data_IF_800378184407
#
_entry.id   IF_800378184407
#
_cell.length_a   1.000
_cell.length_b   1.000
_cell.length_c   1.000
_cell.angle_alpha   90.00
_cell.angle_beta   90.00
_cell.angle_gamma   90.00
#
_symmetry.space_group_name_H-M   'P 1'
#
loop_
_entity.id
_entity.type
_entity.pdbx_description
1 polymer ?
#
# COMPACT_ATOMS: atom_id res chain seq x y z
N UNK A 1 15.05 -23.06 7.53
CA UNK A 1 15.86 -22.51 7.01
C UNK A 1 17.31 -22.04 7.47
N UNK A 2 18.45 -22.31 6.16
CA UNK A 2 19.21 -21.87 6.60
C UNK A 2 20.03 -20.35 6.22
N UNK A 3 20.60 -19.52 7.51
CA UNK A 3 20.70 -18.63 7.91
C UNK A 3 20.87 -17.20 6.26
N UNK A 4 22.05 -18.23 5.61
CA UNK A 4 21.87 -17.43 4.48
C UNK A 4 21.00 -17.51 3.28
N UNK A 5 19.83 -18.27 3.34
CA UNK A 5 18.98 -18.01 2.30
C UNK A 5 17.88 -16.92 2.99
N UNK A 6 17.49 -16.88 4.32
CA UNK A 6 17.18 -15.74 4.76
C UNK A 6 17.31 -14.31 4.75
N UNK A 7 18.93 -14.05 4.87
CA UNK A 7 19.70 -13.01 4.27
C UNK A 7 19.34 -12.57 2.73
N UNK A 8 19.66 -13.37 1.83
CA UNK A 8 19.48 -13.38 0.40
C UNK A 8 18.43 -13.12 0.04
N UNK A 9 17.03 -13.20 0.54
CA UNK A 9 15.55 -12.96 0.66
C UNK A 9 15.71 -11.89 0.95
N UNK A 10 15.82 -10.84 2.11
CA UNK A 10 15.63 -9.82 2.62
C UNK A 10 16.61 -8.68 1.68
N UNK A 11 17.64 -9.41 1.37
CA UNK A 11 18.64 -8.34 0.27
C UNK A 11 18.40 -7.75 -0.53
N UNK A 12 17.26 -9.20 -1.42
CA UNK A 12 16.56 -9.27 -2.68
C UNK A 12 15.28 -8.32 -2.65
N UNK A 13 14.80 -8.20 -1.38
CA UNK A 13 13.21 -7.48 -1.73
C UNK A 13 13.59 -6.16 -1.02
N UNK A 14 15.10 -5.67 -0.70
CA UNK A 14 15.34 -4.15 -0.64
C UNK A 14 15.96 -3.94 -2.00
N UNK A 15 16.59 -4.91 -2.33
CA UNK A 15 17.05 -3.97 -3.84
C UNK A 15 15.66 -3.84 -4.73
N UNK A 16 14.88 -4.97 -4.69
CA UNK A 16 13.38 -4.43 -5.36
C UNK A 16 12.79 -3.35 -5.50
N UNK A 17 12.35 -3.09 -3.85
CA UNK A 17 11.68 -2.20 -2.69
C UNK A 17 12.62 -0.87 -3.44
N UNK A 18 14.17 -0.68 -3.46
CA UNK A 18 14.86 0.58 -3.89
C UNK A 18 14.42 0.93 -5.49
N UNK A 19 13.84 -0.01 -6.56
CA UNK A 19 13.88 0.32 -7.62
C UNK A 19 12.61 1.01 -7.80
N UNK A 20 11.88 -0.22 -7.12
CA UNK A 20 9.99 0.88 -6.81
C UNK A 20 10.24 2.53 -6.79
N UNK A 21 11.13 2.78 -5.41
CA UNK A 21 11.14 3.99 -4.97
C UNK A 21 12.05 5.09 -5.84
N UNK A 22 12.62 4.49 -6.69
CA UNK A 22 12.97 4.98 -8.19
C UNK A 22 12.18 4.98 -9.16
N UNK A 23 10.91 4.57 -8.91
CA UNK A 23 10.03 4.56 -10.10
C UNK A 23 10.32 3.67 -11.76
N UNK A 24 11.47 2.50 -10.65
CA UNK A 24 11.77 1.29 -11.91
C UNK A 24 11.19 0.40 -12.13
N UNK A 25 10.01 0.50 -12.24
CA UNK A 25 8.87 -0.85 -11.81
C UNK A 25 9.30 -2.11 -12.34
N UNK A 26 9.43 -2.21 -14.01
CA UNK A 26 10.20 -3.38 -15.00
C UNK A 26 11.58 -3.59 -13.92
N UNK A 27 12.55 -2.85 -13.36
CA UNK A 27 13.94 -3.99 -12.94
C UNK A 27 13.21 -4.41 -11.66
N UNK A 28 12.42 -3.66 -10.90
CA UNK A 28 11.39 -4.16 -9.54
C UNK A 28 10.84 -5.37 -9.80
N UNK A 29 10.25 -5.62 -10.51
CA UNK A 29 9.77 -6.71 -11.14
C UNK A 29 10.54 -7.81 -11.35
N UNK A 30 11.27 -7.77 -12.33
CA UNK A 30 12.47 -8.14 -12.87
C UNK A 30 13.54 -9.06 -11.71
N UNK A 31 13.68 -8.60 -10.45
CA UNK A 31 14.12 -8.52 -9.37
C UNK A 31 13.33 -9.67 -8.67
N UNK A 32 11.94 -9.25 -8.42
CA UNK A 32 11.09 -10.20 -7.84
C UNK A 32 10.91 -11.37 -8.83
N UNK A 33 10.86 -11.49 -9.79
CA UNK A 33 11.10 -13.10 -10.09
C UNK A 33 11.77 -13.55 -10.23
N UNK A 34 12.88 -12.99 -10.11
CA UNK A 34 14.64 -14.04 -10.07
C UNK A 34 14.18 -14.50 -8.65
N UNK A 35 13.74 -13.32 -7.45
CA UNK A 35 13.99 -14.15 -6.52
C UNK A 35 12.79 -15.44 -6.37
N UNK A 36 11.41 -15.33 -6.94
CA UNK A 36 10.85 -16.06 -7.09
C UNK A 36 11.28 -17.86 -7.75
N UNK A 37 11.88 -17.34 -8.73
CA UNK A 37 12.50 -18.85 -9.49
C UNK A 37 13.74 -19.17 -8.68
N UNK A 38 14.19 -18.89 -7.97
CA UNK A 38 15.33 -19.46 -6.52
C UNK A 38 14.83 -19.70 -5.57
N UNK A 39 13.05 -19.65 -4.91
CA UNK A 39 12.78 -19.69 -3.90
C UNK A 39 12.16 -21.28 -4.08
N UNK A 40 12.28 -22.92 -3.28
CA UNK A 40 12.06 -23.82 -3.46
C UNK A 40 10.60 -23.36 -3.98
N UNK A 41 9.52 -24.42 -4.71
CA UNK A 41 8.15 -24.99 -4.65
C UNK A 41 7.33 -25.70 -3.52
N UNK A 42 8.06 -25.76 -2.70
CA UNK A 42 8.07 -26.49 -1.42
C UNK A 42 7.02 -25.93 -0.74
N UNK A 43 6.33 -27.22 0.31
CA UNK A 43 5.17 -26.97 0.97
C UNK A 43 5.77 -26.08 2.47
N UNK A 44 6.66 -25.69 2.69
CA UNK A 44 7.46 -24.69 3.91
C UNK A 44 6.74 -23.63 4.17
N UNK A 45 5.98 -23.38 5.38
CA UNK A 45 4.92 -21.89 5.67
C UNK A 45 5.87 -21.05 5.57
N UNK A 46 7.29 -21.01 5.74
CA UNK A 46 8.23 -19.92 5.70
C UNK A 46 8.27 -19.21 4.00
N UNK A 47 8.88 -20.70 2.90
CA UNK A 47 9.10 -20.16 1.57
C UNK A 47 7.76 -19.64 1.10
N UNK A 48 6.76 -20.43 1.70
CA UNK A 48 5.47 -19.44 0.93
C UNK A 48 4.80 -18.24 1.51
N UNK A 49 5.46 -18.11 3.03
CA UNK A 49 4.86 -16.89 2.92
C UNK A 49 6.38 -15.72 2.43
N UNK A 50 7.53 -15.96 2.27
CA UNK A 50 8.62 -15.42 1.44
C UNK A 50 8.10 -15.29 -0.56
N UNK A 51 7.64 -16.65 -0.93
CA UNK A 51 7.01 -16.26 -2.24
C UNK A 51 5.55 -15.50 -2.09
N UNK A 52 4.87 -15.48 -1.43
CA UNK A 52 3.62 -14.16 -0.87
C UNK A 52 4.25 -12.91 -1.01
N UNK A 53 5.31 -12.51 -0.42
CA UNK A 53 5.74 -11.10 -0.31
C UNK A 53 6.56 -10.31 -1.56
N UNK A 54 7.11 -11.52 -2.14
CA UNK A 54 7.86 -11.17 -3.01
C UNK A 54 6.50 -11.16 -4.25
N UNK A 55 5.56 -12.00 -4.49
CA UNK A 55 4.36 -11.71 -5.50
C UNK A 55 3.69 -10.67 -5.09
N UNK A 56 3.16 -10.09 -3.79
CA UNK A 56 2.56 -9.22 -3.90
C UNK A 56 3.46 -7.60 -4.27
N UNK A 57 4.86 -7.68 -4.04
CA UNK A 57 5.08 -6.63 -4.64
C UNK A 57 5.25 -6.56 -6.08
N UNK A 58 5.38 -7.80 -6.79
CA UNK A 58 5.40 -8.12 -8.19
C UNK A 58 3.94 -7.22 -8.94
N UNK A 59 2.90 -7.71 -8.16
CA UNK A 59 1.45 -7.59 -8.08
C UNK A 59 1.55 -6.16 -8.36
N UNK A 60 1.65 -5.18 -7.27
CA UNK A 60 1.67 -3.93 -7.05
C UNK A 60 2.68 -3.27 -8.34
N UNK A 61 3.91 -3.17 -8.42
CA UNK A 61 4.74 -2.62 -9.78
C UNK A 61 3.89 -3.46 -11.18
N UNK A 62 3.13 -4.06 -10.89
CA UNK A 62 2.52 -4.19 -12.31
C UNK A 62 1.76 -3.62 -12.30
N UNK A 63 0.79 -3.17 -11.26
CA UNK A 63 -0.59 -2.17 -10.91
C UNK A 63 -0.15 -0.50 -11.71
N UNK A 64 0.84 -0.60 -11.13
CA UNK A 64 1.73 1.14 -11.35
C UNK A 64 2.08 0.71 -12.92
N UNK A 65 2.28 -0.04 -13.99
CA UNK A 65 2.36 -0.29 -15.21
C UNK A 65 1.45 -0.94 -15.70
N UNK A 66 0.32 -1.05 -14.93
CA UNK A 66 -1.16 -0.96 -16.22
C UNK A 66 -1.11 -2.46 -16.21
N UNK A 67 -0.30 -3.19 -15.80
CA UNK A 67 -0.39 -4.63 -16.43
C UNK A 67 -1.13 -5.54 -15.77
N UNK A 68 -2.65 -5.05 -15.55
CA UNK A 68 -3.80 -5.83 -14.93
C UNK A 68 -3.74 -7.42 -15.03
N UNK A 69 -3.54 -8.23 -16.22
CA UNK A 69 -4.13 -9.20 -15.95
C UNK A 69 -2.68 -10.33 -15.47
N UNK A 70 -1.38 -9.73 -15.38
CA UNK A 70 -0.36 -9.89 -15.12
C UNK A 70 -0.42 -9.70 -13.32
N UNK A 71 -0.97 -8.73 -12.86
CA UNK A 71 -0.81 -8.22 -11.55
C UNK A 71 -2.38 -8.77 -10.59
N UNK A 72 -3.49 -9.51 -11.39
CA UNK A 72 -4.52 -10.07 -11.00
C UNK A 72 -3.52 -11.49 -10.69
N UNK A 73 -2.87 -12.26 -11.88
CA UNK A 73 -2.45 -13.58 -11.63
C UNK A 73 -1.04 -13.48 -10.45
N UNK A 74 -0.37 -12.23 -10.24
CA UNK A 74 0.57 -12.29 -9.37
C UNK A 74 0.18 -12.31 -7.77
N UNK A 75 -1.76 -11.66 -7.74
CA UNK A 75 -1.78 -10.89 -6.56
C UNK A 75 -2.82 -12.33 -5.97
N UNK A 76 -3.73 -13.20 -7.11
CA UNK A 76 -3.90 -14.66 -6.68
C UNK A 76 -3.44 -15.40 -6.29
N UNK A 77 -1.94 -15.59 -6.62
CA UNK A 77 -0.80 -16.23 -6.20
C UNK A 77 -0.77 -16.07 -4.97
N UNK A 78 -0.11 -14.66 -4.68
CA UNK A 78 0.86 -14.49 -3.66
C UNK A 78 -0.54 -14.72 -1.95
N UNK A 79 -2.08 -14.60 -2.76
CA UNK A 79 -3.19 -14.29 -1.60
C UNK A 79 -3.08 -16.29 -1.33
N UNK A 80 -2.77 -16.92 -2.29
CA UNK A 80 -2.55 -18.24 -1.77
C UNK A 80 -1.72 -18.62 -1.13
N UNK A 81 -0.40 -18.14 -1.55
CA UNK A 81 0.79 -18.80 -1.33
C UNK A 81 0.67 -18.08 0.46
N UNK A 82 0.42 -16.99 0.67
CA UNK A 82 -0.64 -16.52 2.03
C UNK A 82 -0.41 -17.13 3.33
N UNK A 83 -1.90 -17.77 2.66
CA UNK A 83 -2.88 -18.89 2.65
C UNK A 83 -2.24 -19.86 3.61
N UNK A 84 -1.37 -20.17 2.59
CA UNK A 84 -0.32 -21.96 2.55
C UNK A 84 1.00 -21.11 3.64
N UNK A 85 1.02 -20.60 4.09
CA UNK A 85 1.71 -19.92 5.14
C UNK A 85 1.12 -20.02 6.62
N UNK A 86 0.25 -20.16 6.39
CA UNK A 86 -0.79 -19.96 7.62
C UNK A 86 -0.19 -18.80 8.54
N UNK A 87 0.36 -17.79 8.29
CA UNK A 87 0.63 -16.18 8.88
C UNK A 87 -0.25 -15.53 8.85
N UNK A 88 -1.26 -14.97 9.75
CA UNK A 88 -1.89 -14.67 9.95
C UNK A 88 -1.77 -12.86 9.41
N UNK A 89 -0.10 -12.24 9.62
CA UNK A 89 -0.05 -10.97 8.96
C UNK A 89 0.31 -11.45 7.71
N UNK A 90 1.04 -12.29 7.24
CA UNK A 90 1.11 -12.43 5.55
C UNK A 90 -0.16 -12.19 4.81
N UNK A 91 -1.13 -13.20 5.39
CA UNK A 91 -2.40 -13.00 4.71
C UNK A 91 -2.84 -11.84 5.01
N UNK A 92 -3.10 -11.18 6.04
CA UNK A 92 -3.43 -9.32 5.71
C UNK A 92 -2.72 -8.65 5.00
N UNK A 93 -1.76 -9.01 4.96
CA UNK A 93 -0.66 -8.10 3.85
C UNK A 93 -1.74 -8.77 2.46
N UNK A 94 -1.67 -9.78 1.76
CA UNK A 94 -2.21 -10.11 0.88
C UNK A 94 -3.54 -9.78 0.44
N UNK A 95 -4.18 -9.71 1.53
CA UNK A 95 -5.96 -9.43 1.35
C UNK A 95 -5.70 -7.89 1.17
N UNK A 96 -5.10 -7.28 1.93
CA UNK A 96 -4.75 -5.36 1.49
C UNK A 96 -4.64 -4.94 -0.02
N UNK A 97 -3.26 -6.19 -0.61
CA UNK A 97 -2.79 -5.55 -1.59
C UNK A 97 -3.85 -6.45 -2.89
N UNK A 98 -4.63 -7.41 -2.41
CA UNK A 98 -6.03 -8.05 -3.15
C UNK A 98 -6.92 -7.18 -3.26
N UNK A 99 -7.40 -6.21 -2.15
CA UNK A 99 -8.19 -5.30 -1.68
C UNK A 99 -8.42 -3.82 -2.68
N UNK A 100 -6.64 -3.75 -2.67
CA UNK A 100 -6.29 -2.61 -3.40
C UNK A 100 -6.92 -2.79 -5.09
N UNK A 101 -6.26 -3.95 -5.30
CA UNK A 101 -6.51 -4.21 -6.60
C UNK A 101 -7.40 -4.34 -7.04
N UNK A 102 -8.92 -5.30 -6.45
CA UNK A 102 -9.98 -5.41 -6.53
C UNK A 102 -10.62 -3.97 -6.58
N UNK A 103 -10.63 -2.88 -5.63
CA UNK A 103 -11.58 -1.26 -6.04
C UNK A 103 -10.58 -0.84 -7.02
N UNK A 104 -9.57 -1.06 -8.14
CA UNK A 104 -8.70 -0.31 -8.80
C UNK A 104 -9.48 -1.13 -9.65
N UNK A 105 -10.23 -2.11 -10.18
CA UNK A 105 -10.57 -2.80 -11.18
C UNK A 105 -11.55 -2.56 -11.22
N UNK A 106 -12.94 -1.82 -10.64
CA UNK A 106 -13.94 -1.40 -10.67
C UNK A 106 -15.09 -3.07 -9.86
N UNK A 107 -14.10 -3.39 -8.84
CA UNK A 107 -15.01 -4.46 -8.24
C UNK A 107 -14.97 -4.13 -6.62
N UNK A 108 -15.46 -2.93 -6.61
CA UNK A 108 -15.37 -1.83 -4.92
C UNK A 108 -16.24 -2.73 -3.44
N UNK A 109 -17.13 -4.07 -3.97
CA UNK A 109 -17.76 -5.10 -3.02
C UNK A 109 -16.76 -5.35 -2.91
N UNK A 110 -16.16 -6.43 -3.81
CA UNK A 110 -15.03 -7.29 -3.02
C UNK A 110 -13.23 -6.40 -2.68
N UNK A 111 -13.33 -5.56 -3.13
CA UNK A 111 -12.19 -4.35 -2.54
C UNK A 111 -12.39 -4.57 -0.94
N UNK A 112 -13.99 -3.72 -1.09
CA UNK A 112 -13.77 -3.31 0.40
C UNK A 112 -13.73 -4.81 1.68
N UNK A 113 -14.43 -6.18 1.25
CA UNK A 113 -14.55 -6.88 1.35
C UNK A 113 -13.15 -7.46 2.30
N UNK A 114 -12.37 -7.33 1.40
CA UNK A 114 -10.61 -8.07 1.42
C UNK A 114 -10.39 -6.52 2.16
N UNK A 115 -10.56 -5.72 1.98
CA UNK A 115 -9.79 -4.56 2.76
C UNK A 115 -10.07 -4.65 4.18
N UNK A 116 -11.52 -5.01 4.60
CA UNK A 116 -12.01 -5.23 5.87
C UNK A 116 -11.57 -7.01 6.81
N UNK A 117 -11.38 -7.49 5.81
CA UNK A 117 -10.91 -9.10 6.34
C UNK A 117 -9.11 -8.83 6.91
N UNK A 118 -8.75 -7.72 6.00
CA UNK A 118 -7.45 -6.93 6.16
C UNK A 118 -6.98 -6.42 7.62
N UNK A 119 -7.63 -5.65 7.74
CA UNK A 119 -8.59 -4.45 9.32
C UNK A 119 -8.29 -5.99 10.13
N UNK A 120 -9.09 -6.90 10.33
CA UNK A 120 -9.38 -7.64 11.18
C UNK A 120 -8.24 -8.16 11.98
N UNK A 121 -7.36 -8.82 10.70
CA UNK A 121 -6.71 -9.47 11.17
C UNK A 121 -5.10 -9.07 11.50
N UNK A 122 -5.13 -7.56 10.82
CA UNK A 122 -4.01 -6.66 11.95
C UNK A 122 -4.43 -6.15 12.97
N UNK A 123 -5.55 -6.35 13.36
CA UNK A 123 -6.22 -5.69 14.62
C UNK A 123 -5.92 -6.55 16.01
N UNK A 124 -5.27 -8.00 15.52
CA UNK A 124 -5.03 -8.74 16.48
C UNK A 124 -3.75 -8.04 17.30
N UNK A 125 -2.81 -6.97 16.86
CA UNK A 125 -1.91 -6.97 17.66
C UNK A 125 -1.78 -5.06 17.48
N UNK A 126 -0.75 -4.67 18.91
CA UNK A 126 -0.75 -2.94 18.70
C UNK A 126 0.54 -2.98 18.41
N UNK A 127 1.26 -3.86 17.72
CA UNK A 127 2.55 -4.05 17.10
C UNK A 127 2.77 -3.07 16.22
N UNK A 128 4.24 -1.92 15.76
CA UNK A 128 4.38 -0.90 14.73
C UNK A 128 3.79 -1.68 13.30
N UNK A 129 4.40 -2.68 12.76
CA UNK A 129 3.91 -2.94 12.06
C UNK A 129 2.12 -3.82 11.55
N UNK A 130 1.52 -4.07 12.38
CA UNK A 130 -0.11 -4.24 12.72
C UNK A 130 -0.57 -2.96 12.83
N UNK A 131 -0.12 -1.73 13.25
CA UNK A 131 -0.82 -0.61 13.37
C UNK A 131 -0.22 0.21 11.61
N UNK A 132 0.47 -0.21 11.04
CA UNK A 132 1.03 0.35 9.76
C UNK A 132 0.34 -0.09 8.83
N UNK A 133 -0.04 -1.67 8.49
CA UNK A 133 -0.92 -2.41 7.66
C UNK A 133 -2.66 -2.37 8.40
N UNK A 134 -2.66 -1.84 9.35
CA UNK A 134 -3.69 -1.19 9.79
C UNK A 134 -4.16 0.57 9.19
N UNK A 135 -3.52 1.15 9.23
CA UNK A 135 -3.27 2.48 8.60
C UNK A 135 -3.37 2.70 6.78
N UNK A 136 -2.80 1.55 6.41
CA UNK A 136 -2.58 1.47 5.43
C UNK A 136 -4.65 1.17 4.57
N UNK A 137 -4.73 0.05 5.30
CA UNK A 137 -6.23 -0.19 5.54
C UNK A 137 -7.46 0.13 5.17
N UNK A 138 -7.36 1.41 6.19
CA UNK A 138 -8.14 2.63 6.44
C UNK A 138 -7.89 3.38 5.01
N UNK A 139 -6.66 3.76 4.25
CA UNK A 139 -6.25 4.65 3.74
C UNK A 139 -7.13 4.39 2.38
N UNK A 140 -7.09 3.32 2.15
CA UNK A 140 -7.39 1.80 0.91
C UNK A 140 -9.14 2.24 1.02
N UNK A 141 -9.76 1.82 2.02
CA UNK A 141 -10.83 1.96 2.84
C UNK A 141 -11.76 3.53 2.14
N UNK A 142 -11.08 4.22 2.79
CA UNK A 142 -11.35 5.91 2.49
C UNK A 142 -11.21 6.26 1.29
N UNK A 143 -10.62 5.86 0.27
CA UNK A 143 -9.97 6.42 -0.83
C UNK A 143 -11.47 5.98 -1.65
N UNK A 144 -11.90 4.17 -1.23
CA UNK A 144 -13.28 3.65 -2.09
C UNK A 144 -14.60 4.32 -1.37
N UNK A 145 -14.67 4.28 -0.55
CA UNK A 145 -15.60 4.79 0.40
C UNK A 145 -16.26 6.42 -0.89
N UNK A 146 -14.75 7.59 -1.05
CA UNK A 146 -14.89 8.80 -1.78
C UNK A 146 -15.30 8.32 -3.16
N UNK A 147 -14.64 7.41 -3.86
CA UNK A 147 -15.33 6.84 -5.30
C UNK A 147 -16.49 6.46 -5.55
N UNK A 148 -17.21 5.81 -4.23
CA UNK A 148 -18.40 5.08 -3.95
C UNK A 148 -19.55 6.35 -3.78
N UNK A 149 -19.12 7.28 -3.49
CA UNK A 149 -19.76 8.40 -2.63
C UNK A 149 -20.25 8.57 -1.62
N UNK A 150 -19.83 7.72 -1.08
CA UNK A 150 -19.93 7.35 0.88
C UNK A 150 -18.69 8.82 1.46
N UNK A 151 -19.41 9.80 1.24
CA UNK A 151 -18.60 10.90 1.25
C UNK A 151 -18.12 10.75 3.59
N UNK A 152 -18.94 11.17 3.67
CA UNK A 152 -19.44 10.86 5.58
C UNK A 152 -17.97 9.85 5.73
N UNK A 153 -18.43 8.52 5.57
CA UNK A 153 -17.79 7.19 5.47
C UNK A 153 -15.80 7.94 5.43
N UNK A 154 -16.16 8.25 4.24
CA UNK A 154 -14.53 8.36 3.48
C UNK A 154 -13.83 9.30 4.47
N UNK A 155 -14.19 10.82 4.67
CA UNK A 155 -13.17 11.50 5.82
C UNK A 155 -13.25 10.65 7.06
N UNK A 156 -14.57 10.17 7.78
CA UNK A 156 -14.00 10.06 9.23
C UNK A 156 -13.13 8.63 9.04
N UNK A 157 -12.90 7.80 7.82
CA UNK A 157 -12.35 6.91 7.76
C UNK A 157 -10.62 7.70 7.13
N UNK A 158 -10.47 8.47 6.44
CA UNK A 158 -9.44 9.26 6.33
C UNK A 158 -8.57 9.56 7.63
N UNK A 159 -9.25 10.25 8.79
CA UNK A 159 -8.89 10.41 10.26
C UNK A 159 -8.39 9.53 10.96
N UNK A 160 -9.14 7.78 10.49
CA UNK A 160 -8.15 6.72 11.13
C UNK A 160 -7.09 6.50 10.40
N UNK A 161 -6.79 6.84 9.29
CA UNK A 161 -6.04 6.01 8.65
C UNK A 161 -4.67 7.12 9.39
N UNK A 162 -5.02 9.12 9.09
CA UNK A 162 -3.88 9.59 9.40
C UNK A 162 -3.46 8.84 11.29
N UNK A 163 -4.37 9.16 12.07
CA UNK A 163 -4.28 9.05 13.36
C UNK A 163 -3.42 7.35 13.37
N UNK A 164 -3.64 6.07 12.90
CA UNK A 164 -3.19 4.64 13.13
C UNK A 164 -1.58 5.06 12.33
N UNK A 165 -1.79 5.60 10.95
CA UNK A 165 -0.35 6.03 10.38
C UNK A 165 0.44 6.46 11.17
N UNK A 166 0.08 7.37 12.04
CA UNK A 166 0.69 8.55 12.85
C UNK A 166 1.23 7.59 14.35
N UNK A 167 0.48 6.49 14.57
CA UNK A 167 0.99 6.02 15.62
C UNK A 167 1.77 4.96 15.65
N UNK A 168 2.03 4.67 14.25
CA UNK A 168 3.14 3.27 13.45
C UNK A 168 4.65 4.34 12.91
N UNK A 169 4.83 5.63 13.15
CA UNK A 169 5.86 6.48 12.41
C UNK A 169 5.53 6.35 11.04
N UNK A 170 4.68 6.18 10.45
CA UNK A 170 4.87 6.05 9.02
C UNK A 170 4.17 7.22 8.66
N UNK A 171 4.96 8.07 8.69
CA UNK A 171 4.64 9.63 8.40
C UNK A 171 4.67 9.81 7.13
N UNK A 172 5.54 8.94 5.95
CA UNK A 172 4.85 8.85 4.63
C UNK A 172 3.41 8.22 3.94
N UNK A 173 2.81 7.39 4.89
CA UNK A 173 1.61 7.24 5.21
C UNK A 173 0.48 7.91 5.44
N UNK A 174 0.82 8.50 5.98
CA UNK A 174 0.40 10.22 6.98
C UNK A 174 0.03 11.26 5.61
N UNK A 175 1.60 11.15 5.13
CA UNK A 175 1.19 12.46 4.01
C UNK A 175 0.34 11.73 3.00
N UNK A 176 0.31 10.43 2.37
CA UNK A 176 -0.78 9.58 1.48
C UNK A 176 -2.07 9.92 1.71
N UNK A 177 -1.97 9.75 3.61
CA UNK A 177 -3.95 9.85 3.24
C UNK A 177 -4.28 11.64 3.47
N UNK A 178 -3.30 12.21 3.63
CA UNK A 178 -3.44 13.57 3.68
C UNK A 178 -3.97 14.08 1.87
N UNK A 179 -2.82 13.35 1.09
CA UNK A 179 -3.31 13.87 -0.48
C UNK A 179 -4.06 12.97 -0.87
N UNK A 180 -4.36 11.81 -0.11
CA UNK A 180 -6.05 11.35 -0.85
C UNK A 180 -6.84 11.86 -0.38
N UNK A 181 -7.21 12.20 0.79
CA UNK A 181 -8.18 13.36 1.21
C UNK A 181 -8.43 14.86 -0.02
N UNK A 182 -7.10 15.48 0.28
CA UNK A 182 -7.06 16.47 -0.89
C UNK A 182 -7.91 16.00 -2.48
N UNK A 183 -7.30 14.70 -2.94
CA UNK A 183 -8.01 14.61 -4.03
C UNK A 183 -9.37 14.42 -3.82
N UNK A 184 -9.77 14.03 -3.10
CA UNK A 184 -11.38 13.90 -2.78
C UNK A 184 -12.24 15.23 -2.71
N UNK A 185 -11.16 15.78 -1.85
CA UNK A 185 -11.95 17.53 -1.89
C UNK A 185 -11.93 18.26 -3.25
N UNK A 186 -10.93 18.23 -3.13
CA UNK A 186 -10.87 18.68 -5.08
C UNK A 186 -11.96 18.36 -6.12
N UNK A 187 -12.38 16.50 -6.07
CA UNK A 187 -13.49 16.21 -6.71
C UNK A 187 -14.64 15.97 -6.32
N UNK A 188 -14.28 16.68 -5.17
CA UNK A 188 -16.31 17.65 -4.90
C UNK A 188 -16.15 18.90 -4.93
N UNK A 189 -15.27 19.37 -5.47
CA UNK A 189 -15.07 21.30 -5.25
C UNK A 189 -14.88 21.81 -4.11
N UNK A 190 -14.92 21.40 -3.46
CA UNK A 190 -14.23 21.58 -1.97
C UNK A 190 -12.97 21.94 -2.12
N UNK A 191 -12.76 23.31 -2.88
CA UNK A 191 -11.10 23.82 -2.63
C UNK A 191 -10.25 24.36 -1.48
N UNK A 192 -11.47 24.95 -0.31
CA UNK A 192 -10.62 25.48 0.61
C UNK A 192 -10.29 24.54 1.48
N UNK A 193 -10.76 23.29 1.69
CA UNK A 193 -10.46 22.07 2.27
C UNK A 193 -9.13 21.74 1.49
N UNK A 194 -9.02 21.53 0.43
CA UNK A 194 -8.20 21.09 -0.67
C UNK A 194 -7.32 21.95 -0.08
N UNK A 195 -7.08 22.68 -0.08
CA UNK A 195 -5.79 23.39 -0.27
C UNK A 195 -5.13 22.85 1.53
N UNK A 196 -5.88 23.00 2.36
CA UNK A 196 -5.53 22.24 3.64
C UNK A 196 -4.75 21.57 3.79
N UNK A 197 -5.83 20.46 3.33
CA UNK A 197 -5.24 19.11 3.29
C UNK A 197 -4.08 18.87 2.61
N UNK A 198 -3.51 19.41 1.37
CA UNK A 198 -2.44 18.99 0.54
C UNK A 198 -1.17 20.37 1.33
N UNK A 199 -1.54 21.29 1.89
CA UNK A 199 -0.26 21.78 3.16
C UNK A 199 0.12 20.52 4.25
N UNK A 200 -1.21 19.89 4.68
CA UNK A 200 -0.59 18.87 5.58
C UNK A 200 0.18 17.94 4.69
N UNK A 201 -0.39 17.42 3.74
CA UNK A 201 0.47 15.99 3.13
C UNK A 201 2.21 16.49 2.41
N UNK A 202 1.85 18.45 2.48
CA UNK A 202 3.56 18.38 1.90
C UNK A 202 4.65 18.23 2.90
N UNK A 203 3.92 18.84 4.61
CA UNK A 203 4.72 19.01 5.79
C UNK A 203 5.49 17.72 6.19
N UNK A 204 4.09 16.60 5.70
CA UNK A 204 4.95 15.18 6.36
C UNK A 204 4.98 14.65 4.92
N UNK A 205 5.45 14.92 3.80
CA UNK A 205 6.77 14.66 2.52
C UNK A 205 8.01 15.34 3.14
N UNK A 206 7.99 16.83 3.95
CA UNK A 206 9.24 17.08 3.70
C UNK A 206 9.72 16.88 4.93
N UNK A 207 9.31 15.52 6.01
CA UNK A 207 9.70 15.33 7.62
C UNK A 207 10.25 14.31 7.07
N UNK A 208 9.72 13.37 5.86
CA UNK A 208 9.92 12.40 5.49
C UNK A 208 11.27 12.15 4.16
N UNK A 209 11.66 13.50 3.91
CA UNK A 209 12.28 13.56 3.06
C UNK A 209 12.00 13.93 1.65
N UNK A 210 10.99 13.12 1.12
CA UNK A 210 10.11 12.97 -0.18
C UNK A 210 10.22 14.29 -1.23
N UNK A 211 11.46 15.02 -1.03
CA UNK A 211 11.04 16.20 -1.70
C UNK A 211 10.64 16.45 -2.52
N UNK A 212 10.69 15.47 -3.86
CA UNK A 212 9.88 15.30 -4.86
C UNK A 212 8.53 15.04 -5.27
N UNK A 213 7.83 14.85 -4.29
CA UNK A 213 6.61 14.64 -3.57
C UNK A 213 5.72 15.76 -3.85
N UNK A 214 6.65 16.54 -2.62
CA UNK A 214 6.58 17.59 -1.72
C UNK A 214 6.53 18.94 -3.10
N UNK A 215 7.21 18.77 -3.16
CA UNK A 215 7.48 20.04 -4.84
C UNK A 215 6.42 19.92 -6.14
N UNK A 216 5.97 18.55 -5.74
CA UNK A 216 4.61 18.73 -7.05
C UNK A 216 3.70 19.24 -6.36
N UNK A 217 3.17 18.55 -5.04
CA UNK A 217 1.94 19.48 -4.67
C UNK A 217 1.79 21.27 -3.99
N UNK A 218 3.36 21.67 -3.88
CA UNK A 218 3.52 23.03 -4.19
C UNK A 218 3.35 23.46 -5.34
N UNK A 219 3.30 22.87 -6.40
CA UNK A 219 3.30 23.31 -7.80
C UNK A 219 1.99 23.35 -8.00
N UNK A 220 1.14 22.49 -7.51
CA UNK A 220 -0.39 22.48 -7.61
C UNK A 220 -1.01 23.36 -6.74
N UNK A 221 -0.79 23.66 -5.57
CA UNK A 221 -1.03 25.13 -4.92
C UNK A 221 -0.96 26.38 -5.74
N UNK A 222 -0.14 26.41 -6.57
CA UNK A 222 0.80 27.56 -6.85
C UNK A 222 1.48 28.29 -6.26
N UNK A 223 1.91 29.44 -6.36
CA UNK A 223 2.47 30.36 -5.82
C UNK A 223 1.28 31.27 -4.97
N UNK A 224 1.03 31.44 -3.52
CA UNK A 224 0.44 32.86 -3.10
C UNK A 224 0.35 34.05 -4.29
N UNK A 225 -0.30 34.57 -4.44
CA UNK A 225 -0.44 35.85 -4.73
C UNK A 225 -0.36 36.86 -3.37
N UNK A 226 0.98 37.01 -2.73
CA UNK A 226 1.40 38.29 -2.14
C UNK A 226 0.59 39.32 -2.38
#
# INVERSE_FOLDING_TARGET
>A
MSHAAGVAFVQRIHEGHNREREQRWEEAIEIYARLLASLPLRSDPEFRAMRAIALMRSGNALMELRRWEDARAALDEALHEAKGSGDPAIVAQALLAAGVFAANQDDPERGEAFLLDALERFHRKDDRASLQGRGWAFLNLATLYGRTGRLDLAFVTFTKAQDVLGAAEDWAGVAAAWEAQAQLRRAIHDEDRWREDLGEAIVFYDREGMKAKADRLRTLLGKKRV
#
